data_IF_633624373981
#
_entry.id   IF_633624373981
#
_cell.length_a   1.000
_cell.length_b   1.000
_cell.length_c   1.000
_cell.angle_alpha   90.00
_cell.angle_beta   90.00
_cell.angle_gamma   90.00
#
_symmetry.space_group_name_H-M   'P 1'
#
loop_
_entity.id
_entity.type
_entity.pdbx_description
1 polymer ?
#
# COMPACT_ATOMS: atom_id res chain seq x y z
N UNK A 1 34.35 4.60 -24.88
CA UNK A 1 33.03 4.68 -24.61
C UNK A 1 32.22 3.77 -24.07
N UNK A 2 32.37 2.75 -23.42
CA UNK A 2 31.72 1.12 -23.66
C UNK A 2 30.14 1.18 -23.51
N UNK A 3 29.69 0.28 -24.97
CA UNK A 3 28.35 0.18 -24.63
C UNK A 3 27.37 -0.16 -23.78
N UNK A 4 27.99 -0.73 -23.49
CA UNK A 4 27.74 -1.82 -22.05
C UNK A 4 26.46 -0.89 -21.26
N UNK A 5 26.77 0.32 -20.92
CA UNK A 5 26.16 0.70 -19.82
C UNK A 5 25.12 1.21 -20.36
N UNK A 6 24.40 2.02 -21.10
CA UNK A 6 23.29 2.37 -22.05
C UNK A 6 22.06 1.58 -21.59
N UNK A 7 22.32 0.58 -21.24
CA UNK A 7 20.89 -0.39 -21.44
C UNK A 7 20.59 -0.70 -19.53
N UNK A 8 21.39 -0.39 -18.96
CA UNK A 8 21.16 -0.30 -17.22
C UNK A 8 20.52 0.60 -16.74
N UNK A 9 20.14 1.32 -17.71
CA UNK A 9 19.47 3.45 -17.20
C UNK A 9 20.33 3.84 -16.33
N UNK A 10 21.06 3.58 -15.98
CA UNK A 10 22.52 4.79 -15.59
C UNK A 10 22.63 5.66 -16.11
N UNK A 11 22.51 7.04 -15.18
CA UNK A 11 23.06 8.31 -16.25
C UNK A 11 24.61 8.24 -16.17
N UNK A 12 25.37 8.32 -17.59
CA UNK A 12 26.53 9.12 -17.72
C UNK A 12 26.81 10.56 -17.91
N UNK A 13 27.11 11.24 -16.95
CA UNK A 13 27.45 12.61 -16.65
C UNK A 13 28.97 13.03 -16.57
N UNK A 14 29.60 12.82 -18.28
CA UNK A 14 31.19 13.02 -18.92
C UNK A 14 31.35 14.39 -17.92
N UNK A 15 33.05 14.22 -17.56
CA UNK A 15 33.30 15.63 -17.04
C UNK A 15 34.33 15.85 -18.02
N UNK A 16 35.12 17.32 -18.23
CA UNK A 16 36.85 17.84 -18.60
C UNK A 16 37.50 18.02 -17.50
N UNK A 17 36.77 17.85 -16.14
CA UNK A 17 37.89 18.32 -15.00
C UNK A 17 37.27 18.20 -13.87
N UNK A 18 38.29 17.77 -12.30
CA UNK A 18 37.88 17.81 -11.46
C UNK A 18 36.74 19.09 -10.62
N UNK A 19 37.02 20.05 -10.81
CA UNK A 19 36.25 21.32 -10.65
C UNK A 19 34.67 21.01 -10.88
N UNK A 20 34.29 20.90 -12.28
CA UNK A 20 32.93 20.10 -12.64
C UNK A 20 32.60 18.86 -12.05
N UNK A 21 33.13 17.73 -11.48
CA UNK A 21 33.14 16.28 -11.09
C UNK A 21 32.40 17.05 -9.71
N UNK A 22 33.12 17.70 -8.89
CA UNK A 22 33.14 18.13 -7.75
C UNK A 22 31.64 19.22 -7.69
N UNK A 23 31.39 20.54 -9.03
CA UNK A 23 30.01 21.12 -8.82
C UNK A 23 28.71 20.17 -9.14
N UNK A 24 29.08 19.00 -10.00
CA UNK A 24 28.32 18.07 -10.04
C UNK A 24 27.55 16.93 -8.98
N UNK A 25 28.72 16.47 -8.34
CA UNK A 25 28.55 15.51 -7.30
C UNK A 25 27.34 16.51 -6.27
N UNK A 26 27.97 17.54 -5.64
CA UNK A 26 27.65 18.40 -4.82
C UNK A 26 26.32 18.96 -5.20
N UNK A 27 25.92 19.02 -6.93
CA UNK A 27 24.46 19.26 -6.88
C UNK A 27 23.44 18.18 -6.72
N UNK A 28 23.87 16.68 -7.15
CA UNK A 28 23.06 15.64 -6.86
C UNK A 28 22.71 15.55 -5.26
N UNK A 29 24.06 15.43 -4.48
CA UNK A 29 23.76 15.61 -3.14
C UNK A 29 23.09 16.61 -2.37
N UNK A 30 23.32 17.75 -2.68
CA UNK A 30 22.19 18.94 -2.96
C UNK A 30 20.65 18.60 -2.45
N UNK A 31 20.61 18.45 -3.56
CA UNK A 31 18.91 17.94 -4.22
C UNK A 31 18.99 16.60 -3.40
N UNK A 32 19.44 15.87 -3.73
CA UNK A 32 19.39 14.33 -2.54
C UNK A 32 18.76 14.68 -1.22
N UNK A 33 19.69 15.48 -0.69
CA UNK A 33 19.29 16.04 1.39
C UNK A 33 18.37 17.47 0.77
N UNK A 34 17.74 17.81 0.22
CA UNK A 34 16.44 18.67 -0.07
C UNK A 34 15.12 18.15 -0.72
N UNK A 35 15.62 16.91 -1.21
CA UNK A 35 14.47 16.05 -1.34
C UNK A 35 14.54 14.96 -0.55
N UNK A 36 15.04 14.79 0.32
CA UNK A 36 14.74 14.15 1.47
C UNK A 36 14.10 15.04 2.68
N UNK A 37 13.22 15.92 2.26
CA UNK A 37 12.01 16.46 2.90
C UNK A 37 11.22 15.35 2.96
N UNK A 38 10.80 14.60 4.27
CA UNK A 38 10.55 14.10 5.30
C UNK A 38 10.29 12.47 4.65
N UNK A 39 11.05 11.36 5.14
CA UNK A 39 10.55 10.53 6.02
C UNK A 39 9.57 10.85 6.64
N UNK A 40 7.95 11.44 6.50
CA UNK A 40 7.08 11.38 7.03
C UNK A 40 7.07 10.04 7.91
N UNK A 41 6.92 9.93 9.27
CA UNK A 41 6.24 9.08 9.82
C UNK A 41 4.76 9.31 8.74
N UNK A 42 4.39 8.37 7.53
CA UNK A 42 3.09 9.10 7.37
C UNK A 42 1.77 9.13 7.90
N UNK A 43 1.42 10.26 8.04
CA UNK A 43 0.18 10.75 8.92
C UNK A 43 -0.67 9.39 9.54
N UNK A 44 -1.27 9.13 10.08
CA UNK A 44 -2.42 7.80 10.77
C UNK A 44 -3.15 8.02 9.22
N UNK A 45 -3.55 8.81 8.91
CA UNK A 45 -4.45 9.76 8.60
C UNK A 45 -4.46 8.94 6.22
N UNK A 46 -3.50 9.41 5.70
CA UNK A 46 -2.65 9.34 5.33
C UNK A 46 -2.62 7.34 4.71
N UNK A 47 -2.18 6.92 5.64
CA UNK A 47 -1.81 5.45 5.96
C UNK A 47 -3.45 4.80 5.89
N UNK A 48 -4.32 5.30 6.34
CA UNK A 48 -6.22 4.67 7.10
C UNK A 48 -6.36 4.90 5.19
N UNK A 49 -6.38 6.20 4.65
CA UNK A 49 -6.87 6.51 3.30
C UNK A 49 -6.25 5.33 2.26
N UNK A 50 -5.01 4.86 1.98
CA UNK A 50 -3.76 4.19 1.27
C UNK A 50 -4.46 2.63 1.69
N UNK A 51 -4.65 2.49 2.44
CA UNK A 51 -5.25 1.18 3.17
C UNK A 51 -6.49 0.52 2.38
N UNK A 52 -8.03 1.49 2.77
CA UNK A 52 -8.84 1.82 2.01
C UNK A 52 -9.02 1.34 0.72
N UNK A 53 -8.34 2.47 0.22
CA UNK A 53 -8.22 2.58 -1.24
C UNK A 53 -7.68 1.51 -2.05
N UNK A 54 -6.44 0.79 -1.28
CA UNK A 54 -6.09 -0.84 -2.43
C UNK A 54 -7.08 -1.73 -2.50
N UNK A 55 -8.29 -1.74 -2.18
CA UNK A 55 -9.54 -2.72 -2.19
C UNK A 55 -10.11 -2.09 -4.11
N UNK A 56 -10.25 -3.22 -4.70
CA UNK A 56 -10.83 -3.39 -6.21
C UNK A 56 -11.88 -2.30 -6.03
N UNK A 57 -12.00 -1.06 -6.82
CA UNK A 57 -13.20 -0.94 -7.00
C UNK A 57 -13.88 0.45 -6.33
N UNK A 58 -12.77 0.88 -5.10
CA UNK A 58 -12.48 1.94 -3.94
C UNK A 58 -11.06 2.60 -4.56
N UNK A 59 -11.63 3.65 -5.53
CA UNK A 59 -10.79 4.66 -5.29
C UNK A 59 -10.66 5.85 -4.15
N UNK A 60 -9.50 6.33 -4.25
CA UNK A 60 -9.48 7.66 -2.99
C UNK A 60 -10.61 8.47 -2.49
N UNK A 61 -11.70 8.67 -2.97
CA UNK A 61 -12.64 9.71 -2.71
C UNK A 61 -13.52 9.24 -1.76
N UNK A 62 -13.82 7.60 -2.79
CA UNK A 62 -14.30 6.64 -1.76
C UNK A 62 -14.15 5.94 -0.39
N UNK A 63 -12.43 5.76 -0.15
CA UNK A 63 -11.50 5.59 0.20
C UNK A 63 -11.58 6.43 1.90
N UNK A 64 -11.68 7.79 1.57
CA UNK A 64 -12.41 8.97 2.30
C UNK A 64 -13.80 9.02 2.53
N UNK A 65 -14.42 9.06 1.86
CA UNK A 65 -16.12 9.13 1.98
C UNK A 65 -16.14 7.35 3.42
N UNK A 66 -15.69 6.38 3.18
CA UNK A 66 -15.96 5.32 3.68
C UNK A 66 -15.52 5.83 5.20
N UNK A 67 -14.21 6.10 5.12
CA UNK A 67 -13.24 6.83 6.59
C UNK A 67 -14.09 7.72 7.27
N UNK A 68 -14.73 8.85 6.27
CA UNK A 68 -15.65 9.84 7.11
C UNK A 68 -16.75 9.20 7.76
N UNK A 69 -17.05 8.51 7.33
CA UNK A 69 -18.59 7.66 7.70
C UNK A 69 -18.62 6.84 8.85
N UNK A 70 -17.45 5.68 8.79
CA UNK A 70 -17.03 4.52 9.80
C UNK A 70 -16.70 5.41 10.68
N UNK A 71 -15.17 6.09 10.34
CA UNK A 71 -14.47 6.52 11.52
C UNK A 71 -12.98 5.93 11.73
N UNK A 72 -13.13 4.97 11.37
CA UNK A 72 -11.88 3.62 11.16
C UNK A 72 -11.80 2.64 9.97
N UNK A 73 -10.68 2.14 10.07
CA UNK A 73 -10.27 1.13 8.78
C UNK A 73 -10.97 0.08 9.70
N UNK A 74 -11.11 -0.59 10.60
CA UNK A 74 -11.34 -1.39 11.23
C UNK A 74 -13.03 -1.72 11.22
N UNK A 75 -13.53 -0.24 11.60
CA UNK A 75 -15.37 -0.03 11.46
C UNK A 75 -15.25 -0.56 9.65
N UNK A 76 -14.62 0.10 9.10
CA UNK A 76 -15.04 0.16 7.26
C UNK A 76 -15.26 -1.65 6.91
N UNK A 77 -13.95 -2.34 7.48
CA UNK A 77 -14.01 -3.53 7.49
C UNK A 77 -14.76 -4.66 8.16
N UNK A 78 -15.70 -3.91 9.25
CA UNK A 78 -16.39 -4.64 10.18
C UNK A 78 -17.79 -4.85 9.56
N UNK A 79 -18.26 -3.44 8.53
CA UNK A 79 -18.95 -3.20 8.38
C UNK A 79 -20.14 -4.12 7.23
N UNK A 80 -21.54 -4.28 7.76
CA UNK A 80 -22.16 -5.07 6.52
C UNK A 80 -22.19 -4.72 5.40
N UNK A 81 -23.01 -5.35 4.04
CA UNK A 81 -22.84 -4.97 2.61
C UNK A 81 -23.71 -3.85 3.08
N UNK A 82 -25.15 -4.13 3.46
CA UNK A 82 -26.12 -3.04 4.23
C UNK A 82 -25.45 -1.65 4.31
N UNK A 83 -24.87 -1.52 5.44
CA UNK A 83 -23.93 -0.30 5.87
C UNK A 83 -22.92 0.19 5.03
N UNK A 84 -22.61 -0.55 4.17
CA UNK A 84 -21.52 -0.17 3.07
C UNK A 84 -22.53 0.58 1.94
N UNK A 85 -23.67 -0.28 1.82
CA UNK A 85 -24.17 0.52 0.27
C UNK A 85 -24.83 2.16 0.90
N UNK A 86 -24.90 2.12 2.11
CA UNK A 86 -25.25 3.50 2.90
C UNK A 86 -24.42 4.79 2.42
N UNK A 87 -23.32 4.14 2.16
CA UNK A 87 -22.08 5.17 1.76
C UNK A 87 -22.64 5.19 -0.01
N UNK A 88 -22.32 7.14 0.31
CA UNK A 88 -22.10 7.83 -1.24
C UNK A 88 -21.17 7.13 -2.29
N UNK A 89 -21.37 6.66 -3.51
CA UNK A 89 -20.52 6.04 -3.99
C UNK A 89 -20.25 4.72 -4.14
N UNK A 90 -21.26 4.00 -3.06
CA UNK A 90 -21.08 2.49 -2.93
C UNK A 90 -22.25 1.71 -3.83
N UNK A 91 -21.69 1.60 -4.80
CA UNK A 91 -23.12 0.23 -5.52
C UNK A 91 -22.75 -1.07 -5.16
N UNK A 92 -23.67 -2.05 -5.08
CA UNK A 92 -24.17 -2.91 -4.47
C UNK A 92 -23.17 -4.13 -4.74
N UNK A 93 -21.93 -3.82 -6.62
CA UNK A 93 -21.08 -4.65 -6.92
C UNK A 93 -19.77 -3.96 -5.99
N UNK A 94 -19.62 -2.92 -5.42
CA UNK A 94 -18.79 -2.92 -4.78
C UNK A 94 -18.73 -3.18 -3.35
N UNK A 95 -19.91 -3.33 -2.92
CA UNK A 95 -20.21 -3.33 -1.09
C UNK A 95 -19.68 -5.09 -1.42
N UNK A 96 -20.38 -5.90 -2.10
CA UNK A 96 -19.80 -7.32 -2.08
C UNK A 96 -19.00 -7.80 -2.66
N UNK A 97 -17.59 -7.04 -3.29
CA UNK A 97 -16.31 -7.27 -3.87
C UNK A 97 -15.54 -6.82 -2.22
N UNK A 98 -15.76 -5.91 -1.53
CA UNK A 98 -15.15 -5.43 0.11
C UNK A 98 -15.19 -6.51 0.85
N UNK A 99 -16.52 -7.15 1.02
CA UNK A 99 -17.02 -8.47 1.85
C UNK A 99 -16.46 -9.49 1.47
N UNK A 100 -16.50 -9.61 0.04
CA UNK A 100 -15.92 -11.25 -0.26
C UNK A 100 -14.18 -10.80 0.07
N UNK A 101 -13.06 -9.61 -0.37
CA UNK A 101 -11.96 -9.63 -0.44
C UNK A 101 -11.79 -9.24 1.44
N UNK A 102 -12.29 -9.04 2.18
CA UNK A 102 -12.07 -8.82 3.88
C UNK A 102 -12.56 -10.29 4.30
N UNK A 103 -13.44 -10.59 4.26
CA UNK A 103 -13.87 -11.98 4.68
C UNK A 103 -13.74 -13.22 4.59
N UNK A 104 -12.94 -13.25 2.98
CA UNK A 104 -12.39 -14.43 2.45
C UNK A 104 -11.32 -15.21 2.89
N UNK A 105 -11.55 -16.62 2.76
CA UNK A 105 -9.66 -16.95 3.24
C UNK A 105 -8.49 -16.78 2.39
N UNK A 106 -7.75 -16.29 3.16
CA UNK A 106 -6.33 -16.41 2.40
C UNK A 106 -5.51 -17.22 1.93
N UNK A 107 -5.92 -17.14 0.12
CA UNK A 107 -5.47 -18.62 -0.51
C UNK A 107 -3.87 -18.60 -0.51
N UNK A 108 -3.39 -18.50 -0.07
CA UNK A 108 -1.67 -18.35 -0.38
C UNK A 108 -1.36 -19.96 0.19
N UNK A 109 -0.45 -20.62 -0.87
CA UNK A 109 -0.38 -21.56 -0.74
C UNK A 109 -0.58 -22.78 0.43
N UNK A 110 -1.57 -23.33 0.48
CA UNK A 110 -1.83 -24.62 1.09
C UNK A 110 -0.84 -25.33 1.60
N UNK A 111 0.08 -25.31 1.91
CA UNK A 111 1.50 -26.28 2.69
C UNK A 111 1.09 -26.62 4.18
N UNK A 112 0.08 -25.96 4.66
CA UNK A 112 0.67 -26.07 6.83
C UNK A 112 -0.95 -25.95 6.63
N UNK A 113 -1.99 -26.89 5.91
CA UNK A 113 -3.57 -27.25 6.42
C UNK A 113 -3.39 -28.58 7.68
N UNK A 114 -2.14 -29.19 8.24
CA UNK A 114 -1.98 -30.00 9.05
C UNK A 114 -1.82 -29.34 10.55
N UNK A 115 -1.19 -28.16 10.33
CA UNK A 115 -0.81 -27.92 11.66
C UNK A 115 -1.75 -26.99 12.77
N UNK A 116 -2.88 -26.65 11.76
CA UNK A 116 -4.10 -26.05 12.22
C UNK A 116 -5.49 -27.04 13.04
N UNK A 117 -5.42 -28.29 12.39
CA UNK A 117 -6.15 -29.50 13.07
C UNK A 117 -5.71 -29.35 14.81
N UNK A 118 -4.16 -29.33 14.63
CA UNK A 118 -3.51 -29.96 15.83
C UNK A 118 -3.75 -28.85 16.87
N UNK A 119 -3.76 -27.92 16.62
CA UNK A 119 -3.84 -26.82 17.52
C UNK A 119 -5.55 -26.68 18.01
N UNK A 120 -6.24 -26.93 17.00
CA UNK A 120 -7.70 -26.52 17.28
C UNK A 120 -8.13 -27.94 18.01
N UNK A 121 -7.32 -29.15 18.19
CA UNK A 121 -8.17 -30.38 18.68
C UNK A 121 -7.54 -30.55 20.15
N UNK A 122 -6.42 -29.83 20.15
CA UNK A 122 -5.38 -29.65 21.59
C UNK A 122 -6.22 -28.87 22.43
N UNK A 123 -6.84 -27.59 21.83
CA UNK A 123 -7.88 -26.28 22.68
C UNK A 123 -8.89 -26.49 22.92
N UNK A 124 -10.00 -27.56 21.90
CA UNK A 124 -11.25 -28.16 22.08
C UNK A 124 -11.49 -29.84 22.46
N UNK A 125 -10.43 -30.06 22.69
CA UNK A 125 -10.80 -31.41 23.62
C UNK A 125 -10.38 -31.98 24.80
N UNK A 126 -11.56 -31.22 25.93
CA UNK A 126 -11.32 -31.57 27.44
C UNK A 126 -11.23 -30.58 28.13
#
# INVERSE_FOLDING_TARGET
>A
MRSEWKDLGVAIIPRADDEETISVIAAIARREQQARGKKTHRMAKEQQERLVSSIPGVGNALAKNLLRHFGSVERVFAASEEELKAVALVGPKTAERIRELVGGEYKGCAKFAGCLQIVNTLYTGL
#
